data_IF_908658919576
#
_entry.id   IF_908658919576
#
_cell.length_a   1.000
_cell.length_b   1.000
_cell.length_c   1.000
_cell.angle_alpha   90.00
_cell.angle_beta   90.00
_cell.angle_gamma   90.00
#
_symmetry.space_group_name_H-M   'P 1'
#
loop_
_entity.id
_entity.type
_entity.pdbx_description
1 polymer ?
#
# COMPACT_ATOMS: atom_id res chain seq x y z
N UNK A 1 -8.36 4.65 -15.39
CA UNK A 1 -7.69 5.69 -13.98
C UNK A 1 -7.18 4.67 -13.31
N UNK A 2 -7.73 3.97 -12.61
CA UNK A 2 -7.22 3.41 -11.04
C UNK A 2 -6.57 1.93 -11.71
N UNK A 3 -7.27 0.87 -12.34
CA UNK A 3 -7.03 -0.16 -13.51
C UNK A 3 -6.02 -0.01 -13.97
N UNK A 4 -6.05 1.46 -14.92
CA UNK A 4 -4.65 1.68 -16.07
C UNK A 4 -3.07 1.84 -14.90
N UNK A 5 -3.70 2.40 -13.80
CA UNK A 5 -2.37 2.50 -12.79
C UNK A 5 -1.58 1.16 -12.36
N UNK A 6 -2.77 0.53 -11.79
CA UNK A 6 -2.45 -0.71 -11.68
C UNK A 6 -1.72 -1.76 -12.48
N UNK A 7 -2.16 -1.42 -13.92
CA UNK A 7 -1.46 -2.27 -15.04
C UNK A 7 -0.18 -1.78 -15.21
N UNK A 8 0.10 -0.64 -14.97
CA UNK A 8 1.26 0.21 -15.72
C UNK A 8 2.47 -0.56 -14.14
N UNK A 9 2.25 -0.24 -12.86
CA UNK A 9 2.67 -0.32 -11.76
C UNK A 9 3.14 -2.35 -11.78
N UNK A 10 1.93 -3.30 -12.27
CA UNK A 10 2.48 -4.19 -12.41
C UNK A 10 3.59 -4.75 -13.62
N UNK A 11 3.27 -3.95 -14.57
CA UNK A 11 4.15 -4.55 -15.73
C UNK A 11 5.38 -4.28 -15.35
N UNK A 12 5.58 -2.99 -14.27
CA UNK A 12 7.32 -2.88 -13.77
C UNK A 12 7.58 -3.91 -12.63
N UNK A 13 6.94 -4.85 -12.29
CA UNK A 13 6.73 -5.72 -11.17
C UNK A 13 6.74 -4.75 -9.90
N UNK A 14 6.10 -3.60 -9.87
CA UNK A 14 5.41 -3.03 -8.79
C UNK A 14 4.03 -3.06 -8.13
N UNK A 15 4.11 -3.68 -6.89
CA UNK A 15 2.54 -3.51 -6.43
C UNK A 15 2.13 -2.67 -5.66
N UNK A 16 0.41 -2.47 -5.76
CA UNK A 16 0.02 -1.47 -5.42
C UNK A 16 -0.58 -1.81 -4.08
N UNK A 17 -1.08 -0.97 -3.17
CA UNK A 17 -1.57 -0.95 -1.81
C UNK A 17 -2.13 -0.01 -1.68
N UNK A 18 -3.36 0.38 -0.48
CA UNK A 18 -4.17 1.25 0.26
C UNK A 18 -4.12 1.42 1.32
N UNK A 19 -3.70 2.62 1.85
CA UNK A 19 -4.02 2.62 3.49
C UNK A 19 -4.66 4.03 3.95
N UNK A 20 -5.18 4.15 4.72
CA UNK A 20 -6.41 4.74 5.28
C UNK A 20 -7.60 5.48 4.79
N UNK A 21 -8.10 4.54 3.80
CA UNK A 21 -9.04 4.74 2.98
C UNK A 21 -10.04 4.97 3.90
N UNK A 22 -11.02 6.57 4.01
CA UNK A 22 -12.21 6.45 4.24
C UNK A 22 -13.02 5.52 3.69
N UNK A 23 -14.44 5.12 3.99
CA UNK A 23 -15.32 4.27 3.45
C UNK A 23 -16.02 4.67 2.16
N UNK A 24 -16.37 6.41 2.12
CA UNK A 24 -16.50 7.05 0.91
C UNK A 24 -15.66 7.33 -0.04
N UNK A 25 -14.56 6.79 0.22
CA UNK A 25 -13.41 6.49 -0.95
C UNK A 25 -13.31 5.84 -1.58
N UNK A 26 -13.57 4.24 -0.63
CA UNK A 26 -13.65 3.06 -0.69
C UNK A 26 -14.66 2.75 -1.60
N UNK A 27 -15.68 3.22 -1.27
CA UNK A 27 -17.28 3.24 -1.73
C UNK A 27 -17.10 3.91 -3.86
N UNK A 28 -16.11 4.68 -4.11
CA UNK A 28 -15.41 5.00 -5.02
C UNK A 28 -14.99 4.12 -6.14
N UNK A 29 -14.02 3.46 -4.89
CA UNK A 29 -12.79 2.27 -5.88
C UNK A 29 -13.35 0.74 -5.85
N UNK A 30 -15.01 0.54 -4.55
CA UNK A 30 -15.45 -0.92 -5.31
C UNK A 30 -15.52 -0.66 -6.53
N UNK A 31 -16.71 0.27 -6.91
CA UNK A 31 -17.68 -0.18 -8.33
C UNK A 31 -16.23 -0.47 -9.39
N UNK A 32 -16.32 -1.63 -10.29
CA UNK A 32 -15.36 -2.00 -11.34
C UNK A 32 -14.63 -3.10 -10.85
N UNK A 33 -14.65 -3.73 -10.14
CA UNK A 33 -13.75 -4.61 -9.77
C UNK A 33 -12.19 -4.91 -9.38
N UNK A 34 -12.27 -3.10 -9.01
CA UNK A 34 -10.73 -2.85 -8.35
C UNK A 34 -10.46 -3.42 -7.32
N UNK A 35 -11.25 -3.82 -6.25
CA UNK A 35 -11.00 -4.29 -4.88
C UNK A 35 -10.51 -5.93 -5.24
N UNK A 36 -11.15 -6.18 -6.31
CA UNK A 36 -10.68 -8.06 -6.79
C UNK A 36 -9.19 -8.15 -7.65
N UNK A 37 -9.22 -6.41 -8.19
CA UNK A 37 -7.83 -6.43 -9.04
C UNK A 37 -6.67 -6.51 -7.85
N UNK A 38 -6.55 -5.56 -7.24
CA UNK A 38 -5.79 -5.05 -6.44
C UNK A 38 -5.44 -5.98 -5.10
N UNK A 39 -6.31 -6.91 -4.79
CA UNK A 39 -6.71 -8.23 -3.96
C UNK A 39 -6.95 -7.19 -2.72
N UNK A 40 -8.05 -8.15 -2.11
CA UNK A 40 -8.74 -7.54 -0.65
C UNK A 40 -7.42 -7.44 0.34
N UNK A 41 -6.72 -8.03 0.29
CA UNK A 41 -5.45 -8.27 1.61
C UNK A 41 -4.32 -6.94 1.52
N UNK A 42 -4.34 -6.23 0.02
CA UNK A 42 -3.49 -4.97 -0.26
C UNK A 42 -4.66 -3.63 0.26
N UNK A 43 -5.77 -3.64 1.04
CA UNK A 43 -6.16 -2.75 1.77
C UNK A 43 -5.97 -2.51 3.40
N UNK A 44 -5.30 -1.74 3.67
CA UNK A 44 -4.95 -1.52 5.06
C UNK A 44 -5.38 -0.18 6.04
N UNK A 45 -5.76 -0.69 7.15
CA UNK A 45 -6.16 0.51 7.83
C UNK A 45 -5.25 1.95 8.30
N UNK A 46 -3.76 1.46 8.17
CA UNK A 46 -3.03 2.65 8.47
C UNK A 46 -1.72 2.34 7.83
N UNK A 47 -1.08 3.49 7.16
CA UNK A 47 0.40 3.49 6.26
C UNK A 47 1.46 2.51 7.34
N UNK A 48 1.13 2.43 8.59
CA UNK A 48 2.21 1.50 9.55
C UNK A 48 1.90 0.12 9.20
N UNK A 49 0.66 -0.30 9.26
CA UNK A 49 0.23 -1.78 8.72
C UNK A 49 0.73 -2.20 7.48
N UNK A 50 0.26 -1.06 6.50
CA UNK A 50 0.96 -1.70 5.33
C UNK A 50 2.51 -1.42 5.44
N UNK A 51 3.40 -1.00 5.55
CA UNK A 51 4.76 -0.45 5.90
C UNK A 51 5.08 -2.33 6.31
N UNK A 52 4.30 -2.47 7.32
CA UNK A 52 4.73 -3.70 8.64
C UNK A 52 4.23 -4.75 7.36
N UNK A 53 3.22 -5.11 7.13
CA UNK A 53 3.04 -6.13 5.64
C UNK A 53 3.94 -5.73 4.66
N UNK A 54 4.44 -5.43 4.23
CA UNK A 54 5.45 -5.28 3.10
C UNK A 54 6.81 -5.80 3.61
N UNK A 55 7.04 -5.04 4.77
CA UNK A 55 8.48 -5.75 5.41
C UNK A 55 8.75 -7.07 5.88
N UNK A 56 7.44 -7.87 6.35
CA UNK A 56 7.21 -9.18 6.41
C UNK A 56 6.74 -9.86 5.01
N UNK A 57 6.91 -9.49 4.08
CA UNK A 57 6.65 -10.12 2.96
C UNK A 57 7.78 -10.41 1.87
N UNK A 58 8.45 -8.81 2.19
CA UNK A 58 9.86 -9.16 1.67
C UNK A 58 11.15 -8.84 1.94
N UNK A 59 11.14 -8.97 3.67
CA UNK A 59 12.33 -8.99 4.44
C UNK A 59 13.12 -7.52 4.39
N UNK A 60 12.60 -6.48 3.46
CA UNK A 60 13.02 -5.11 3.12
C UNK A 60 13.20 -4.55 5.03
N UNK A 61 14.43 -4.01 4.92
CA UNK A 61 15.11 -3.36 5.69
C UNK A 61 14.24 -1.99 5.61
N UNK A 62 13.25 -1.77 5.94
CA UNK A 62 12.43 -0.44 6.39
C UNK A 62 13.02 0.64 7.41
N UNK A 63 13.50 1.77 6.77
CA UNK A 63 13.96 2.26 7.34
C UNK A 63 13.26 3.79 7.27
N UNK A 64 12.58 4.37 8.69
CA UNK A 64 11.28 5.17 8.96
C UNK A 64 12.71 6.49 8.45
N UNK A 65 12.57 7.01 7.24
CA UNK A 65 13.04 8.48 7.18
C UNK A 65 12.74 10.12 7.91
N UNK A 66 11.40 9.68 8.92
CA UNK A 66 11.15 10.56 9.98
C UNK A 66 11.64 10.16 10.94
N UNK A 67 11.70 9.31 11.71
CA UNK A 67 12.21 8.71 12.91
C UNK A 67 13.89 8.92 12.85
N UNK A 68 14.21 10.81 13.65
CA UNK A 68 15.52 10.62 13.86
C UNK A 68 16.55 9.96 14.36
N UNK A 69 17.30 9.18 13.63
CA UNK A 69 18.13 8.23 14.48
C UNK A 69 18.52 9.02 15.68
N UNK A 70 18.65 7.80 16.78
CA UNK A 70 19.01 8.11 18.00
C UNK A 70 20.63 9.44 17.92
N UNK A 71 20.65 10.25 18.39
CA UNK A 71 21.61 10.72 18.72
C UNK A 71 22.86 10.10 19.44
N UNK A 72 24.01 9.94 18.37
CA UNK A 72 25.24 9.40 19.17
C UNK A 72 26.16 9.86 20.10
N UNK A 73 25.75 9.74 21.31
CA UNK A 73 26.22 10.25 22.48
C UNK A 73 27.42 10.06 22.61
#
# INVERSE_FOLDING_TARGET
>A
MINELHADLAERGIELGFAGLKSVVRDQIAPGGTVALIGADRFFPTIGQAIRAFVEETGSDFIDWKRQPPDPS
#
